data_IF_269891181284
#
_entry.id   IF_269891181284
#
_cell.length_a   1.000
_cell.length_b   1.000
_cell.length_c   1.000
_cell.angle_alpha   90.00
_cell.angle_beta   90.00
_cell.angle_gamma   90.00
#
_symmetry.space_group_name_H-M   'P 1'
#
loop_
_entity.id
_entity.type
_entity.pdbx_description
1 polymer ?
#
# COMPACT_ATOMS: atom_id res chain seq x y z
N UNK A 1 20.97 24.48 -24.75
CA UNK A 1 19.80 24.29 -23.45
C UNK A 1 18.89 25.11 -23.86
N UNK A 2 18.48 25.97 -25.26
CA UNK A 2 17.31 26.36 -25.54
C UNK A 2 16.49 25.34 -26.11
N UNK A 3 16.98 23.79 -26.60
CA UNK A 3 16.58 22.61 -27.41
C UNK A 3 15.98 21.85 -26.19
N UNK A 4 16.48 21.85 -25.00
CA UNK A 4 16.37 21.09 -24.24
C UNK A 4 14.56 21.34 -23.65
N UNK A 5 14.99 22.61 -23.13
CA UNK A 5 13.50 23.10 -22.65
C UNK A 5 12.59 23.43 -23.67
N UNK A 6 12.73 23.22 -24.97
CA UNK A 6 11.62 23.44 -26.12
C UNK A 6 10.94 22.25 -26.37
N UNK A 7 11.78 21.45 -25.85
CA UNK A 7 10.98 19.66 -26.63
C UNK A 7 10.88 19.18 -25.39
N UNK A 8 10.86 19.76 -24.15
CA UNK A 8 10.35 19.28 -22.68
C UNK A 8 8.88 20.29 -22.75
N UNK A 9 8.59 21.18 -23.21
CA UNK A 9 7.01 21.99 -23.22
C UNK A 9 6.57 21.30 -24.50
N UNK A 10 6.59 21.03 -25.64
CA UNK A 10 6.04 20.57 -26.90
C UNK A 10 5.76 18.72 -25.80
N UNK A 11 6.73 17.95 -25.67
CA UNK A 11 6.40 16.93 -24.83
C UNK A 11 4.70 17.02 -23.57
N UNK A 12 5.34 18.25 -22.75
CA UNK A 12 4.12 18.49 -21.82
C UNK A 12 2.62 18.63 -22.65
N UNK A 13 2.11 18.65 -23.91
CA UNK A 13 1.04 18.76 -24.69
C UNK A 13 1.03 17.53 -24.71
N UNK A 14 1.22 16.36 -25.04
CA UNK A 14 0.59 15.25 -24.79
C UNK A 14 -0.28 14.85 -24.00
N UNK A 15 -1.29 14.04 -23.94
CA UNK A 15 -1.75 14.13 -22.57
C UNK A 15 -0.79 12.99 -21.64
N UNK A 16 -0.36 11.89 -22.05
CA UNK A 16 -0.31 10.86 -21.61
C UNK A 16 0.98 11.77 -20.56
N UNK A 17 1.71 12.05 -21.20
CA UNK A 17 3.01 12.89 -20.81
C UNK A 17 2.72 13.81 -19.47
N UNK A 18 1.68 14.71 -19.69
CA UNK A 18 1.25 15.86 -18.68
C UNK A 18 0.58 14.71 -17.15
N UNK A 19 -0.49 13.60 -17.33
CA UNK A 19 -0.44 12.73 -16.26
C UNK A 19 0.41 12.24 -16.17
N UNK A 20 1.72 11.92 -16.86
CA UNK A 20 2.63 11.05 -15.60
C UNK A 20 3.45 12.12 -14.96
N UNK A 21 3.80 13.02 -15.52
CA UNK A 21 4.47 14.36 -14.84
C UNK A 21 3.43 15.24 -13.11
N UNK A 22 2.19 14.93 -13.68
CA UNK A 22 1.39 15.43 -12.70
C UNK A 22 1.49 14.32 -11.60
N UNK A 23 1.23 12.61 -12.09
CA UNK A 23 1.89 11.96 -11.12
C UNK A 23 2.30 11.65 -9.96
N UNK A 24 4.12 11.97 -10.41
CA UNK A 24 5.49 12.01 -10.20
C UNK A 24 5.39 12.74 -9.07
N UNK A 25 4.97 14.44 -9.22
CA UNK A 25 4.49 15.40 -8.79
C UNK A 25 3.74 15.34 -7.07
N UNK A 26 2.81 14.63 -7.62
CA UNK A 26 1.95 14.39 -6.02
C UNK A 26 2.71 13.09 -5.34
N UNK A 27 3.21 12.57 -6.46
CA UNK A 27 4.13 11.75 -5.15
C UNK A 27 5.16 12.17 -4.60
N UNK A 28 5.92 13.07 -4.90
CA UNK A 28 7.45 13.91 -4.43
C UNK A 28 6.62 14.47 -3.16
N UNK A 29 5.42 15.16 -3.29
CA UNK A 29 4.68 16.09 -2.36
C UNK A 29 4.01 14.95 -1.24
N UNK A 30 3.38 13.67 -1.28
CA UNK A 30 3.58 13.30 -0.93
C UNK A 30 4.69 12.60 0.52
N UNK A 31 5.77 12.13 -0.43
CA UNK A 31 6.45 11.78 0.32
C UNK A 31 7.23 13.05 1.37
N UNK A 32 7.09 14.19 0.38
CA UNK A 32 7.75 15.15 1.62
C UNK A 32 6.89 15.31 2.76
N UNK A 33 5.75 15.52 2.48
CA UNK A 33 4.58 15.52 3.88
C UNK A 33 4.78 14.66 4.38
N UNK A 34 4.89 13.17 4.41
CA UNK A 34 5.00 11.97 5.38
C UNK A 34 6.73 12.06 5.90
N UNK A 35 7.62 12.52 5.78
CA UNK A 35 8.84 12.92 5.86
C UNK A 35 9.10 13.51 7.41
N UNK A 36 8.30 14.87 7.26
CA UNK A 36 8.02 15.47 8.46
C UNK A 36 7.52 15.28 9.52
N UNK A 37 6.19 14.01 9.10
CA UNK A 37 5.59 13.68 10.45
C UNK A 37 6.10 12.96 11.23
N UNK A 38 6.18 12.99 12.77
CA UNK A 38 6.63 12.67 13.65
C UNK A 38 6.29 11.17 14.24
N UNK A 39 7.12 10.66 14.87
CA UNK A 39 6.18 8.69 15.11
C UNK A 39 4.98 9.02 16.00
N UNK A 40 5.34 9.75 16.63
CA UNK A 40 3.83 10.43 17.29
C UNK A 40 2.84 10.54 16.82
N UNK A 41 2.72 11.42 15.75
CA UNK A 41 1.89 11.74 14.82
C UNK A 41 1.23 10.51 13.95
N UNK A 42 2.01 9.53 13.37
CA UNK A 42 2.33 8.36 12.72
C UNK A 42 1.34 7.61 13.44
N UNK A 43 1.53 7.31 14.45
CA UNK A 43 0.87 6.72 15.67
C UNK A 43 -0.65 6.78 15.71
N UNK A 44 -0.78 8.11 15.84
CA UNK A 44 -2.20 8.69 16.33
C UNK A 44 -3.21 8.28 14.96
N UNK A 45 -2.63 8.92 13.95
CA UNK A 45 -3.49 8.79 12.95
C UNK A 45 -4.03 7.64 12.22
N UNK A 46 -2.48 6.38 12.64
CA UNK A 46 -2.87 4.77 12.39
C UNK A 46 -3.87 4.39 13.30
N UNK A 47 -3.77 4.99 14.55
CA UNK A 47 -4.70 4.49 15.51
C UNK A 47 -5.92 4.78 15.50
N UNK A 48 -6.29 5.99 14.96
CA UNK A 48 -7.61 6.19 14.14
C UNK A 48 -8.48 5.79 13.09
N UNK A 49 -7.54 5.42 12.37
CA UNK A 49 -7.70 4.79 10.98
C UNK A 49 -8.11 3.41 11.15
N UNK A 50 -7.18 2.97 11.81
CA UNK A 50 -7.71 1.06 12.78
C UNK A 50 -8.48 1.21 13.41
N UNK A 51 -9.19 2.31 14.37
CA UNK A 51 -9.98 1.92 14.87
C UNK A 51 -11.48 2.53 13.78
N UNK A 52 -11.63 3.04 12.90
CA UNK A 52 -12.60 3.26 11.83
C UNK A 52 -12.67 2.02 10.87
N UNK A 53 -11.65 0.97 10.90
CA UNK A 53 -11.82 0.26 10.07
C UNK A 53 -12.62 -0.88 10.32
N UNK A 54 -12.06 -0.81 12.32
CA UNK A 54 -12.57 -2.02 13.10
C UNK A 54 -13.97 -1.77 13.06
N UNK A 55 -15.03 -0.14 12.72
CA UNK A 55 -16.24 -0.33 13.09
C UNK A 55 -16.90 -0.33 11.41
N UNK A 56 -16.49 -0.72 10.69
CA UNK A 56 -16.65 -1.39 9.08
C UNK A 56 -17.01 -2.64 9.36
N UNK A 57 -18.59 -2.74 8.60
CA UNK A 57 -19.05 -3.80 8.34
C UNK A 57 -18.06 -4.56 7.24
N UNK A 58 -17.63 -4.48 6.55
CA UNK A 58 -16.27 -5.17 5.51
C UNK A 58 -15.69 -5.94 6.66
N UNK A 59 -14.81 -5.02 7.17
CA UNK A 59 -13.81 -5.54 8.34
C UNK A 59 -14.53 -6.73 9.14
N UNK A 60 -15.62 -6.28 10.27
CA UNK A 60 -16.66 -7.41 10.75
C UNK A 60 -16.66 -8.40 10.28
N UNK A 61 -17.35 -8.52 9.20
CA UNK A 61 -17.43 -9.42 8.56
C UNK A 61 -16.58 -10.28 7.80
N UNK A 62 -15.10 -9.99 6.92
CA UNK A 62 -14.18 -10.45 7.03
C UNK A 62 -13.05 -11.25 7.82
N UNK A 63 -13.30 -12.70 6.94
CA UNK A 63 -12.60 -13.59 7.64
C UNK A 63 -11.07 -13.45 7.05
N UNK A 64 -11.00 -13.50 6.63
CA UNK A 64 -9.47 -13.33 5.55
C UNK A 64 -9.13 -11.99 5.19
N UNK A 65 -8.40 -11.26 5.48
CA UNK A 65 -7.94 -9.86 5.78
C UNK A 65 -6.43 -9.69 5.23
N UNK A 66 -6.76 -9.39 4.26
CA UNK A 66 -4.65 -8.75 3.44
C UNK A 66 -4.53 -7.57 3.74
N UNK A 67 -3.97 -7.19 4.58
CA UNK A 67 -2.96 -5.73 5.16
C UNK A 67 -1.90 -5.34 3.92
N UNK A 68 -1.26 -4.43 4.17
CA UNK A 68 0.40 -4.00 3.54
C UNK A 68 1.60 -3.82 5.19
N UNK A 69 2.72 -4.13 4.89
CA UNK A 69 3.63 -3.47 5.62
C UNK A 69 3.69 -2.17 5.35
N UNK A 70 3.62 -1.50 6.59
CA UNK A 70 3.93 0.02 6.40
C UNK A 70 5.14 0.39 6.29
N UNK A 71 5.35 1.28 5.03
CA UNK A 71 7.05 2.08 4.66
C UNK A 71 6.95 3.57 5.25
N UNK A 72 7.81 4.01 5.45
CA UNK A 72 7.66 5.96 5.09
C UNK A 72 6.61 6.22 5.75
N UNK A 73 6.39 5.85 6.99
CA UNK A 73 5.33 6.98 7.50
C UNK A 73 3.96 6.61 6.85
N UNK A 74 3.67 5.22 6.19
CA UNK A 74 2.45 4.74 6.26
C UNK A 74 1.39 4.64 7.62
N UNK A 75 -0.02 4.42 7.56
CA UNK A 75 -0.42 3.89 8.63
C UNK A 75 -0.08 2.41 8.72
N UNK A 76 0.36 2.61 10.34
CA UNK A 76 0.34 1.24 10.46
C UNK A 76 -1.03 0.21 11.27
N UNK A 77 -1.15 -0.73 10.46
CA UNK A 77 -2.43 -1.53 10.53
C UNK A 77 -1.84 -3.04 10.99
N UNK A 78 -0.82 -3.20 11.57
CA UNK A 78 0.04 -4.25 12.44
C UNK A 78 -1.02 -4.53 13.57
N UNK A 79 -1.09 -3.47 14.43
CA UNK A 79 -2.29 -3.43 15.83
C UNK A 79 -3.28 -4.77 15.69
N UNK A 80 -4.03 -5.24 13.80
CA UNK A 80 -5.09 -5.83 13.76
C UNK A 80 -4.80 -7.06 13.81
N UNK A 81 -3.29 -7.42 13.49
CA UNK A 81 -3.15 -8.69 13.16
C UNK A 81 -2.94 -9.01 14.91
N UNK A 82 -2.54 -8.32 15.73
CA UNK A 82 -2.12 -8.49 17.28
C UNK A 82 -3.57 -8.72 18.09
N UNK A 83 -4.36 -7.94 17.49
CA UNK A 83 -5.90 -8.10 17.98
C UNK A 83 -7.24 -8.61 18.06
N UNK A 84 -6.31 -9.70 16.97
CA UNK A 84 -7.43 -10.71 15.94
C UNK A 84 -7.17 -11.61 15.70
N UNK A 85 -5.59 -12.00 15.87
CA UNK A 85 -5.13 -13.31 15.56
C UNK A 85 -5.88 -14.38 16.77
N UNK A 86 -6.25 -15.70 15.57
CA UNK A 86 -6.94 -16.62 15.53
C UNK A 86 -8.66 -16.56 15.82
N UNK A 87 -9.12 -14.76 15.92
CA UNK A 87 -10.58 -14.70 14.89
C UNK A 87 -10.21 -14.67 13.29
N UNK A 88 -9.44 -14.11 12.85
CA UNK A 88 -9.29 -13.91 11.34
C UNK A 88 -7.70 -14.62 10.54
N UNK A 89 -8.16 -14.62 9.58
CA UNK A 89 -6.53 -14.82 8.79
C UNK A 89 -6.40 -13.39 8.55
N UNK A 90 -5.10 -13.05 8.17
CA UNK A 90 -4.08 -12.06 8.67
C UNK A 90 -3.13 -12.69 6.69
N UNK A 91 -2.83 -11.63 6.34
CA UNK A 91 -2.31 -11.95 4.93
C UNK A 91 -1.61 -10.62 4.78
N UNK A 92 -0.18 -10.81 4.42
CA UNK A 92 0.99 -9.90 3.97
C UNK A 92 1.63 -10.27 2.68
N UNK A 93 2.11 -9.19 1.45
CA UNK A 93 2.29 -9.47 0.74
C UNK A 93 3.98 -10.02 0.83
N UNK A 94 4.00 -10.29 -0.34
CA UNK A 94 5.36 -10.81 -1.00
C UNK A 94 5.75 -10.66 -2.07
N UNK A 95 6.80 -9.83 -2.09
CA UNK A 95 6.98 -9.58 -3.53
C UNK A 95 8.33 -10.79 -4.57
N UNK A 96 7.80 -10.61 -5.96
CA UNK A 96 8.02 -11.47 -6.55
C UNK A 96 8.39 -10.89 -8.37
N UNK A 97 9.19 -11.50 -7.94
CA UNK A 97 9.85 -11.23 -9.90
C UNK A 97 9.24 -10.93 -10.64
N UNK A 98 9.24 -9.40 -11.90
CA UNK A 98 8.41 -8.98 -13.03
C UNK A 98 7.38 -8.08 -12.01
N UNK A 99 7.67 -7.33 -10.76
CA UNK A 99 6.51 -6.83 -10.37
C UNK A 99 5.04 -7.41 -9.88
N UNK A 100 5.70 -8.30 -9.60
CA UNK A 100 4.20 -9.23 -9.32
C UNK A 100 4.73 -9.69 -7.56
N UNK A 101 3.19 -10.02 -7.07
CA UNK A 101 3.47 -9.93 -5.79
C UNK A 101 2.39 -11.58 -5.27
N UNK A 102 2.37 -12.17 -4.43
CA UNK A 102 1.62 -13.30 -3.35
C UNK A 102 1.21 -12.78 -2.54
N UNK A 103 0.53 -13.29 -2.06
CA UNK A 103 0.13 -13.27 -0.32
C UNK A 103 0.46 -14.21 0.44
N UNK A 104 0.63 -13.79 2.06
CA UNK A 104 1.29 -15.14 2.90
C UNK A 104 0.54 -14.74 4.27
N UNK A 105 0.12 -15.71 5.00
CA UNK A 105 -0.32 -15.83 6.14
C UNK A 105 0.48 -15.59 7.38
N UNK A 106 0.34 -13.82 8.20
CA UNK A 106 0.92 -13.53 9.25
C UNK A 106 -0.33 -13.89 10.57
N UNK A 107 0.91 -13.84 11.73
CA UNK A 107 0.34 -14.00 12.99
C UNK A 107 1.39 -13.34 13.62
N UNK A 108 0.90 -12.86 14.95
CA UNK A 108 1.26 -11.78 15.91
C UNK A 108 2.54 -11.87 15.96
N UNK A 109 3.35 -13.83 16.16
CA UNK A 109 4.34 -13.60 16.53
C UNK A 109 4.90 -14.37 15.49
N UNK A 110 4.75 -14.34 14.01
CA UNK A 110 5.14 -14.50 13.22
C UNK A 110 6.81 -13.85 12.96
N UNK A 111 7.74 -14.42 12.39
CA UNK A 111 8.97 -13.88 12.14
C UNK A 111 9.34 -13.07 10.95
N UNK A 112 9.16 -11.85 10.83
CA UNK A 112 8.99 -11.67 9.22
C UNK A 112 11.03 -11.51 8.62
N UNK A 113 10.89 -11.84 7.28
CA UNK A 113 11.94 -11.68 6.97
C UNK A 113 12.31 -10.51 5.95
N UNK A 114 13.58 -10.01 5.65
CA UNK A 114 13.93 -8.75 4.77
C UNK A 114 13.24 -9.42 3.08
N UNK A 115 12.48 -8.97 2.65
CA UNK A 115 11.82 -9.13 1.20
C UNK A 115 12.60 -8.35 -0.02
N UNK A 116 12.67 -8.30 -1.08
CA UNK A 116 13.26 -8.06 -2.26
C UNK A 116 13.69 -6.62 -2.06
N UNK A 117 12.89 -5.52 -1.25
CA UNK A 117 12.96 -4.67 -1.40
C UNK A 117 13.13 -3.78 0.08
N UNK A 118 13.70 -5.10 0.71
CA UNK A 118 13.89 -4.48 2.21
C UNK A 118 13.05 -4.28 3.11
N UNK A 119 11.13 -4.60 2.34
CA UNK A 119 10.25 -4.56 3.49
C UNK A 119 10.27 -6.17 3.70
N UNK A 120 9.71 -6.17 5.22
CA UNK A 120 9.26 -7.42 5.95
C UNK A 120 8.03 -8.28 5.13
N UNK A 121 8.26 -9.37 5.19
CA UNK A 121 7.60 -10.49 4.60
C UNK A 121 7.61 -11.78 5.79
N UNK A 122 6.04 -12.24 5.51
CA UNK A 122 6.03 -13.48 5.71
C UNK A 122 7.03 -14.76 5.27
N UNK A 123 7.75 -15.55 5.77
CA UNK A 123 8.41 -16.96 5.29
C UNK A 123 7.62 -17.76 5.60
N UNK A 124 6.30 -17.61 5.43
CA UNK A 124 5.54 -18.74 5.28
C UNK A 124 5.01 -18.56 3.30
N UNK A 125 4.24 -20.27 3.43
CA UNK A 125 4.00 -20.11 1.62
C UNK A 125 2.66 -19.22 1.63
N UNK A 126 2.46 -19.56 -0.20
CA UNK A 126 1.77 -18.32 -0.92
C UNK A 126 0.26 -19.03 -0.19
N UNK A 127 -0.73 -17.99 0.25
CA UNK A 127 -2.14 -18.58 0.10
C UNK A 127 -2.80 -18.20 -1.26
N UNK A 128 -3.42 -19.15 -0.93
CA UNK A 128 -4.11 -20.00 -2.32
C UNK A 128 -5.85 -19.38 -2.37
N UNK A 129 -6.37 -19.24 -0.65
CA UNK A 129 -7.49 -19.33 -0.52
C UNK A 129 -8.23 -17.71 -1.41
N UNK A 130 -9.59 -17.51 -0.97
CA UNK A 130 -10.32 -16.12 -0.98
C UNK A 130 -9.80 -15.27 -0.28
N UNK A 131 -9.43 -13.87 -0.82
CA UNK A 131 -9.57 -12.90 0.62
C UNK A 131 -10.81 -12.07 0.10
N UNK A 132 -11.37 -11.81 1.68
CA UNK A 132 -12.67 -11.17 2.33
C UNK A 132 -12.36 -9.38 2.10
N UNK A 133 -11.66 -9.47 2.24
CA UNK A 133 -10.93 -7.61 2.51
C UNK A 133 -9.73 -7.63 1.93
N UNK A 134 -9.48 -6.85 1.34
CA UNK A 134 -7.97 -6.63 0.85
C UNK A 134 -7.72 -4.37 1.53
N UNK A 135 -6.82 -4.23 2.34
CA UNK A 135 -6.58 -2.94 2.90
C UNK A 135 -5.21 -2.80 2.07
N UNK A 136 -5.39 -1.80 1.02
CA UNK A 136 -4.80 -1.64 -0.13
C UNK A 136 -3.63 0.11 0.49
N UNK A 137 -2.60 -0.13 0.02
CA UNK A 137 -1.74 1.29 0.57
C UNK A 137 -1.94 2.39 -0.80
N UNK A 138 -2.00 3.79 -0.76
CA UNK A 138 -2.36 4.27 -1.66
C UNK A 138 -1.80 5.86 -0.92
N UNK A 139 -0.74 6.62 -2.23
CA UNK A 139 -0.57 8.26 -1.97
C UNK A 139 -1.11 9.24 -2.11
N UNK A 140 -1.98 8.78 -2.42
CA UNK A 140 -3.62 10.34 -3.09
C UNK A 140 -4.85 9.47 -3.28
N UNK A 141 -5.34 9.84 -3.19
CA UNK A 141 -7.54 9.57 -3.66
C UNK A 141 -7.71 10.81 -4.20
N UNK A 142 -8.50 10.32 -4.95
CA UNK A 142 -9.73 11.48 -5.55
C UNK A 142 -10.88 10.98 -4.82
N UNK A 143 -11.85 12.01 -5.09
CA UNK A 143 -13.47 12.23 -4.85
C UNK A 143 -14.20 11.31 -5.42
N UNK A 144 -13.41 10.13 -6.37
CA UNK A 144 -14.32 9.17 -7.25
C UNK A 144 -13.30 8.01 -6.70
N UNK A 145 -12.82 7.83 -5.79
CA UNK A 145 -12.57 6.85 -5.08
C UNK A 145 -11.09 5.96 -6.20
N UNK A 146 -10.29 7.17 -6.87
CA UNK A 146 -9.64 6.59 -7.68
C UNK A 146 -8.27 6.27 -6.38
N UNK A 147 -7.15 5.49 -6.75
CA UNK A 147 -6.12 5.71 -6.21
C UNK A 147 -4.85 5.92 -6.41
N UNK A 148 -3.75 6.62 -6.15
CA UNK A 148 -2.51 6.82 -7.20
C UNK A 148 -1.46 6.07 -6.54
N UNK A 149 -0.79 5.10 -6.45
CA UNK A 149 0.19 4.46 -6.06
C UNK A 149 1.66 4.63 -6.09
N UNK A 150 2.62 4.28 -5.65
CA UNK A 150 3.68 4.10 -5.79
C UNK A 150 4.63 4.26 -6.96
N UNK A 151 3.77 3.63 -8.36
CA UNK A 151 4.50 3.92 -9.46
C UNK A 151 4.29 2.30 -10.11
N UNK A 152 5.24 1.31 -8.67
CA UNK A 152 4.93 -0.58 -9.00
C UNK A 152 4.13 -1.17 -9.83
N UNK A 153 2.88 -0.47 -9.62
CA UNK A 153 2.17 -1.65 -10.14
C UNK A 153 1.49 -3.05 -9.70
N UNK A 154 2.25 -3.06 -8.21
CA UNK A 154 1.62 -4.05 -7.65
C UNK A 154 0.64 -4.81 -7.43
N UNK A 155 0.17 -3.87 -6.76
CA UNK A 155 -1.77 -3.50 -6.05
C UNK A 155 -2.51 -4.12 -7.39
N UNK A 156 -2.25 -2.92 -8.55
CA UNK A 156 -3.40 -2.92 -10.16
C UNK A 156 -3.00 -4.25 -10.81
N UNK A 157 -1.98 -5.10 -10.43
CA UNK A 157 -1.51 -6.21 -11.30
C UNK A 157 -2.48 -7.28 -9.95
N UNK A 158 -2.08 -7.16 -9.02
CA UNK A 158 -2.56 -7.92 -8.48
C UNK A 158 -4.18 -7.97 -8.07
N UNK A 159 -4.97 -7.15 -7.51
CA UNK A 159 -6.07 -6.89 -8.17
C UNK A 159 -6.90 -7.30 -9.13
N UNK A 160 -6.41 -7.24 -10.18
CA UNK A 160 -6.77 -7.22 -11.50
C UNK A 160 -7.22 -9.07 -11.71
N UNK A 161 -6.75 -9.71 -10.50
CA UNK A 161 -7.25 -11.17 -10.31
C UNK A 161 -8.31 -11.45 -9.55
N UNK A 162 -9.30 -10.39 -8.80
CA UNK A 162 -9.93 -10.65 -8.20
C UNK A 162 -11.21 -9.82 -8.52
#
# INVERSE_FOLDING_TARGET
>A
MLFESQIRDLKMHLPWVRVRYEKTALRALDEQKRRIMTPEEVKEASHEIVARIEETQHFQNAKVVMLYYPILNEVDLRSLVTRYDGEKTFLLPATLPRHEMEVRVVHKDTKLVKGRYGVPEPPTEAYKGKIDLILVPGVAFDKNLYRLGRGGGYYDRFLRRY
#
